data_IF_257460702472
#
_entry.id   IF_257460702472
#
_cell.length_a   1.000
_cell.length_b   1.000
_cell.length_c   1.000
_cell.angle_alpha   90.00
_cell.angle_beta   90.00
_cell.angle_gamma   90.00
#
_symmetry.space_group_name_H-M   'P 1'
#
loop_
_entity.id
_entity.type
_entity.pdbx_description
1 polymer ?
#
# COMPACT_ATOMS: atom_id res chain seq x y z
N UNK A 1 40.31 123.51 -12.27
CA UNK A 1 40.81 122.79 -10.96
C UNK A 1 39.35 122.54 -10.03
N UNK A 2 38.03 123.45 -10.04
CA UNK A 2 37.36 122.71 -9.60
C UNK A 2 36.43 121.76 -9.98
N UNK A 3 36.20 121.76 -11.34
CA UNK A 3 35.78 120.51 -12.39
C UNK A 3 36.78 119.41 -12.28
N UNK A 4 37.79 119.39 -12.24
CA UNK A 4 38.92 117.97 -11.95
C UNK A 4 38.45 117.58 -10.48
N UNK A 5 38.77 118.51 -9.18
CA UNK A 5 38.15 118.01 -7.98
C UNK A 5 37.03 117.24 -7.75
N UNK A 6 35.60 117.90 -8.81
CA UNK A 6 34.95 117.33 -8.62
C UNK A 6 34.71 116.30 -8.93
N UNK A 7 35.55 116.05 -10.35
CA UNK A 7 35.37 114.27 -11.11
C UNK A 7 36.41 113.31 -9.99
N UNK A 8 37.40 114.30 -9.21
CA UNK A 8 38.10 113.07 -8.63
C UNK A 8 37.08 112.82 -7.44
N UNK A 9 35.99 113.50 -6.86
CA UNK A 9 35.33 112.95 -5.92
C UNK A 9 34.06 112.13 -6.34
N UNK A 10 33.85 112.25 -7.76
CA UNK A 10 32.43 111.36 -7.99
C UNK A 10 33.35 109.88 -8.18
N UNK A 11 34.72 109.96 -8.71
CA UNK A 11 34.99 108.49 -9.00
C UNK A 11 35.94 107.90 -7.92
N UNK A 12 35.69 108.93 -6.82
CA UNK A 12 36.40 107.95 -5.38
C UNK A 12 34.73 107.65 -4.88
N UNK A 13 33.50 108.30 -4.90
CA UNK A 13 32.25 107.99 -4.74
C UNK A 13 32.13 106.51 -5.37
N UNK A 14 32.21 106.53 -6.72
CA UNK A 14 31.90 105.34 -7.44
C UNK A 14 32.83 104.35 -7.10
N UNK A 15 34.27 104.26 -6.78
CA UNK A 15 35.16 103.32 -6.36
C UNK A 15 34.61 102.85 -5.00
N UNK A 16 34.65 103.50 -4.00
CA UNK A 16 33.90 102.57 -2.40
C UNK A 16 32.53 102.13 -2.33
N UNK A 17 31.67 102.45 -3.86
CA UNK A 17 30.42 101.88 -4.16
C UNK A 17 30.79 100.34 -4.95
N UNK A 18 31.93 100.56 -5.47
CA UNK A 18 32.16 99.37 -6.25
C UNK A 18 32.90 98.34 -5.10
N UNK A 19 33.73 98.57 -4.53
CA UNK A 19 35.04 98.32 -3.23
C UNK A 19 33.64 97.61 -2.48
N UNK A 20 32.19 98.33 -1.90
CA UNK A 20 31.73 97.59 -1.38
C UNK A 20 30.60 96.49 -2.05
N UNK A 21 30.43 96.80 -3.18
CA UNK A 21 29.98 95.39 -3.96
C UNK A 21 31.01 94.48 -4.01
N UNK A 22 31.70 94.20 -4.09
CA UNK A 22 33.04 93.43 -4.29
C UNK A 22 33.20 92.76 -2.80
N UNK A 23 33.15 93.51 -2.10
CA UNK A 23 33.12 92.80 -0.24
C UNK A 23 31.93 92.21 0.17
N UNK A 24 30.72 92.36 -0.81
CA UNK A 24 29.31 91.66 -0.58
C UNK A 24 29.63 90.39 -1.32
N UNK A 25 30.20 90.56 -2.65
CA UNK A 25 30.27 89.53 -3.52
C UNK A 25 31.43 88.73 -3.02
N UNK A 26 32.26 88.66 -2.44
CA UNK A 26 33.29 87.79 -1.78
C UNK A 26 32.67 87.35 -0.33
N UNK A 27 31.85 87.64 0.43
CA UNK A 27 31.05 86.95 1.29
C UNK A 27 30.26 86.21 1.16
N UNK A 28 29.54 86.54 -0.17
CA UNK A 28 28.86 85.43 -0.81
C UNK A 28 29.45 84.02 -1.20
N UNK A 29 30.29 84.67 -2.13
CA UNK A 29 31.73 83.71 -2.48
C UNK A 29 32.35 82.55 -1.26
N UNK A 30 32.47 83.18 -0.23
CA UNK A 30 33.05 82.51 0.97
C UNK A 30 31.69 81.41 1.43
N UNK A 31 30.41 82.16 1.39
CA UNK A 31 29.28 80.96 2.00
C UNK A 31 29.46 80.08 0.77
N UNK A 32 29.61 80.46 -0.22
CA UNK A 32 29.06 79.47 -1.43
C UNK A 32 30.57 77.99 -1.14
N UNK A 33 31.62 79.22 -1.06
CA UNK A 33 32.76 77.72 -1.15
C UNK A 33 32.52 77.11 0.14
N UNK A 34 31.76 77.17 1.40
CA UNK A 34 31.31 76.21 2.36
C UNK A 34 30.21 75.28 2.17
N UNK A 35 29.49 75.99 1.31
CA UNK A 35 28.17 74.64 1.34
C UNK A 35 28.89 74.01 0.38
N UNK A 36 29.81 74.09 -0.84
CA UNK A 36 30.81 73.40 -1.65
C UNK A 36 31.30 71.88 -0.90
N UNK A 37 31.87 72.70 0.01
CA UNK A 37 32.60 72.03 0.90
C UNK A 37 31.75 70.60 2.12
N UNK A 38 30.69 71.47 2.11
CA UNK A 38 29.49 70.32 2.87
C UNK A 38 28.95 69.50 2.07
N UNK A 39 28.86 69.75 0.77
CA UNK A 39 28.02 68.87 -0.50
C UNK A 39 29.22 67.66 -0.74
N UNK A 40 30.94 67.97 -0.77
CA UNK A 40 31.88 67.34 -0.65
C UNK A 40 31.59 66.59 0.04
N UNK A 41 31.41 66.45 1.49
CA UNK A 41 31.78 65.48 2.36
C UNK A 41 30.40 64.85 2.61
N UNK A 42 29.58 65.19 2.54
CA UNK A 42 28.18 64.04 2.10
C UNK A 42 28.19 63.25 0.94
N UNK A 43 28.73 63.91 0.05
CA UNK A 43 29.02 62.99 -1.58
C UNK A 43 30.39 61.66 -0.61
N UNK A 44 31.06 62.46 0.11
CA UNK A 44 32.11 60.98 0.47
C UNK A 44 31.78 60.31 1.22
N UNK A 45 30.86 60.64 2.44
CA UNK A 45 30.12 59.55 3.11
C UNK A 45 29.12 58.78 2.09
N UNK A 46 28.52 59.50 1.29
CA UNK A 46 27.60 58.64 0.79
C UNK A 46 28.55 57.31 -0.38
N UNK A 47 29.39 58.01 -0.63
CA UNK A 47 30.51 56.79 -1.27
C UNK A 47 30.74 55.78 -0.09
N UNK A 48 31.17 55.63 0.83
CA UNK A 48 31.64 55.38 1.99
C UNK A 48 30.08 53.82 2.43
N UNK A 49 29.20 54.46 2.17
CA UNK A 49 27.84 53.72 2.47
C UNK A 49 27.44 52.84 1.29
N UNK A 50 28.04 53.08 0.32
CA UNK A 50 27.84 52.61 -1.58
C UNK A 50 29.00 51.61 -1.26
N UNK A 51 30.32 52.36 -0.61
CA UNK A 51 30.89 50.89 -1.07
C UNK A 51 30.83 49.79 0.19
N UNK A 52 30.16 50.03 1.12
CA UNK A 52 29.82 48.86 2.29
C UNK A 52 28.32 48.01 1.64
N UNK A 53 27.73 48.98 1.37
CA UNK A 53 26.65 48.35 0.70
C UNK A 53 26.57 47.36 -0.57
N UNK A 54 27.54 47.85 -1.21
CA UNK A 54 28.14 46.75 -2.85
C UNK A 54 28.58 45.83 -2.25
N UNK A 55 29.85 45.86 -1.02
CA UNK A 55 30.53 44.22 -1.00
C UNK A 55 28.84 43.29 -0.06
N UNK A 56 28.17 43.85 0.80
CA UNK A 56 27.03 43.13 1.29
C UNK A 56 26.49 42.36 0.36
N UNK A 57 26.09 43.21 -0.75
CA UNK A 57 25.25 43.26 -2.01
C UNK A 57 26.36 41.50 -2.99
N UNK A 58 27.50 41.55 -2.78
CA UNK A 58 28.28 40.62 -3.54
C UNK A 58 28.02 39.21 -2.52
N UNK A 59 28.26 39.59 -1.47
CA UNK A 59 28.08 38.54 -0.52
C UNK A 59 26.44 37.38 -0.54
N UNK A 60 25.40 38.60 -0.75
CA UNK A 60 24.29 38.04 -1.00
C UNK A 60 24.14 37.27 -2.26
N UNK A 61 24.67 37.97 -3.26
CA UNK A 61 24.86 36.90 -4.47
C UNK A 61 25.28 35.64 -4.09
N UNK A 62 26.55 35.79 -3.58
CA UNK A 62 27.30 34.42 -3.78
C UNK A 62 26.32 33.63 -2.82
N UNK A 63 25.62 33.64 -2.25
CA UNK A 63 24.95 32.96 -1.20
C UNK A 63 23.55 32.69 -1.78
N UNK A 64 22.87 33.38 -2.90
CA UNK A 64 22.05 32.89 -4.03
C UNK A 64 22.46 32.17 -4.73
N UNK A 65 23.64 32.45 -5.28
CA UNK A 65 24.25 31.19 -6.26
C UNK A 65 24.04 29.70 -5.62
N UNK A 66 24.89 29.56 -4.57
CA UNK A 66 24.95 28.75 -3.68
C UNK A 66 23.75 27.91 -3.12
N UNK A 67 22.67 29.04 -3.37
CA UNK A 67 21.18 27.71 -3.16
C UNK A 67 20.56 27.64 -3.92
N UNK A 68 20.76 28.13 -5.49
CA UNK A 68 20.40 28.39 -6.57
C UNK A 68 21.30 26.35 -7.34
N UNK A 69 22.39 26.73 -6.74
CA UNK A 69 23.29 24.98 -7.07
C UNK A 69 22.49 24.48 -6.30
N UNK A 70 22.49 24.16 -4.75
CA UNK A 70 21.72 23.49 -4.20
C UNK A 70 20.35 22.70 -5.03
N UNK A 71 19.11 23.84 -4.97
CA UNK A 71 17.94 23.53 -5.81
C UNK A 71 18.29 22.60 -7.02
N UNK A 72 18.74 23.12 -7.61
CA UNK A 72 19.32 21.85 -8.67
C UNK A 72 19.66 20.84 -8.75
N UNK A 73 20.58 20.53 -7.33
CA UNK A 73 21.21 18.97 -7.09
C UNK A 73 19.88 18.48 -6.35
N UNK A 74 18.88 18.94 -5.65
CA UNK A 74 17.47 18.66 -5.19
C UNK A 74 16.56 18.49 -6.45
N UNK A 75 16.64 18.89 -7.10
CA UNK A 75 15.74 19.08 -8.67
C UNK A 75 15.63 17.14 -9.21
N UNK A 76 17.50 17.29 -9.82
CA UNK A 76 17.83 15.81 -9.79
C UNK A 76 17.57 14.66 -9.16
N UNK A 77 17.80 15.09 -7.96
CA UNK A 77 17.54 14.03 -6.77
C UNK A 77 15.78 13.53 -6.61
N UNK A 78 15.37 14.28 -6.93
CA UNK A 78 13.76 14.26 -7.16
C UNK A 78 13.36 13.78 -8.45
N UNK A 79 14.38 13.68 -9.25
CA UNK A 79 13.83 13.24 -10.36
C UNK A 79 14.31 12.00 -10.78
N UNK A 80 15.46 11.47 -9.76
CA UNK A 80 15.93 9.41 -9.50
C UNK A 80 14.91 9.22 -8.86
N UNK A 81 14.24 10.13 -7.54
CA UNK A 81 13.54 8.79 -6.57
C UNK A 81 12.12 9.09 -7.60
N UNK A 82 11.84 9.63 -7.95
CA UNK A 82 9.99 9.64 -8.86
C UNK A 82 10.63 8.63 -9.98
N UNK A 83 11.61 8.18 -10.70
CA UNK A 83 11.65 7.34 -11.79
C UNK A 83 11.75 6.04 -10.39
N UNK A 84 12.65 5.86 -9.35
CA UNK A 84 12.09 4.72 -8.90
C UNK A 84 11.27 4.30 -8.38
N UNK A 85 10.65 5.10 -7.88
CA UNK A 85 9.26 5.55 -7.45
C UNK A 85 8.37 4.56 -8.74
N UNK A 86 7.86 4.90 -9.75
CA UNK A 86 7.35 4.57 -11.15
C UNK A 86 7.95 2.81 -10.85
N UNK A 87 8.91 2.57 -11.08
CA UNK A 87 9.09 1.24 -11.30
C UNK A 87 9.14 0.62 -10.19
N UNK A 88 8.99 0.64 -9.01
CA UNK A 88 8.39 0.04 -7.65
C UNK A 88 6.88 -0.29 -8.19
N UNK A 89 6.23 1.09 -8.29
CA UNK A 89 4.78 0.87 -8.51
C UNK A 89 4.57 0.10 -9.94
N UNK A 90 4.97 0.15 -10.94
CA UNK A 90 4.96 -1.46 -12.23
C UNK A 90 5.34 -2.67 -11.33
N UNK A 91 6.11 -2.83 -10.41
CA UNK A 91 6.24 -4.45 -10.10
C UNK A 91 5.38 -4.53 -9.21
N UNK A 92 4.65 -3.68 -8.42
CA UNK A 92 3.59 -3.79 -7.51
C UNK A 92 2.49 -3.93 -8.73
N UNK A 93 2.26 -3.43 -9.53
CA UNK A 93 0.87 -3.61 -10.31
C UNK A 93 1.17 -5.26 -10.88
N UNK A 94 2.32 -5.33 -11.62
CA UNK A 94 2.42 -6.95 -11.62
C UNK A 94 2.18 -8.07 -10.79
N UNK A 95 3.17 -7.96 -9.45
CA UNK A 95 2.61 -8.76 -8.13
C UNK A 95 1.45 -8.59 -7.85
N UNK A 96 0.64 -7.67 -7.84
CA UNK A 96 -1.15 -7.49 -7.94
C UNK A 96 -1.73 -8.68 -8.67
N UNK A 97 -1.33 -8.41 -10.07
CA UNK A 97 -1.73 -8.85 -10.99
C UNK A 97 -1.57 -10.71 -10.72
N UNK A 98 -0.83 -11.17 -10.42
CA UNK A 98 -0.43 -12.54 -9.98
C UNK A 98 -0.94 -12.67 -8.95
N UNK A 99 -1.02 -12.05 -7.55
CA UNK A 99 -1.81 -12.17 -6.61
C UNK A 99 -3.30 -12.43 -6.60
N UNK A 100 -3.84 -11.83 -7.99
CA UNK A 100 -5.23 -11.86 -7.91
C UNK A 100 -5.65 -13.16 -9.01
N UNK A 101 -4.40 -13.92 -9.51
CA UNK A 101 -4.62 -14.71 -9.98
C UNK A 101 -4.60 -16.09 -9.42
N UNK A 102 -3.27 -16.08 -8.37
CA UNK A 102 -3.58 -16.75 -7.30
C UNK A 102 -4.58 -17.21 -6.33
N UNK A 103 -5.07 -16.16 -6.28
CA UNK A 103 -6.22 -16.18 -5.17
C UNK A 103 -7.95 -16.80 -6.11
N UNK A 104 -7.84 -16.14 -7.37
CA UNK A 104 -8.99 -16.91 -8.30
C UNK A 104 -8.50 -18.98 -8.06
N UNK A 105 -7.31 -19.30 -8.58
CA UNK A 105 -6.67 -20.46 -8.01
C UNK A 105 -7.42 -21.36 -7.18
N UNK A 106 -7.15 -20.12 -5.52
CA UNK A 106 -6.84 -20.94 -4.48
C UNK A 106 -8.56 -21.03 -4.37
N UNK A 107 -9.60 -19.87 -5.05
CA UNK A 107 -11.04 -19.92 -4.70
C UNK A 107 -11.14 -21.13 -5.57
N UNK A 108 -11.08 -21.46 -6.55
CA UNK A 108 -11.57 -23.03 -7.29
C UNK A 108 -11.03 -24.04 -6.53
N UNK A 109 -9.82 -24.30 -5.97
CA UNK A 109 -9.18 -25.69 -5.29
C UNK A 109 -10.36 -25.64 -4.34
N UNK A 110 -10.29 -24.63 -3.78
CA UNK A 110 -11.33 -24.19 -2.29
C UNK A 110 -12.88 -25.04 -2.55
N UNK A 111 -13.42 -24.38 -3.53
CA UNK A 111 -14.98 -25.32 -4.33
C UNK A 111 -14.76 -26.35 -4.47
N UNK A 112 -14.03 -27.29 -5.30
CA UNK A 112 -13.25 -28.65 -5.47
C UNK A 112 -13.06 -29.57 -4.15
N UNK A 113 -12.71 -28.88 -3.52
CA UNK A 113 -12.64 -29.51 -1.99
C UNK A 113 -14.25 -29.57 -1.16
N UNK A 114 -15.09 -28.66 -1.23
CA UNK A 114 -16.15 -28.48 -0.90
C UNK A 114 -17.16 -29.85 -1.50
N UNK A 115 -16.91 -29.67 -3.19
CA UNK A 115 -17.40 -30.64 -3.69
C UNK A 115 -17.09 -32.31 -3.31
N UNK A 116 -16.21 -32.51 -3.37
CA UNK A 116 -15.45 -33.70 -2.55
C UNK A 116 -15.59 -33.99 -1.68
N UNK A 117 -16.11 -33.20 -0.39
CA UNK A 117 -16.29 -33.60 0.68
C UNK A 117 -17.75 -33.86 0.44
N UNK A 118 -18.80 -33.05 0.11
CA UNK A 118 -20.22 -33.62 -0.31
C UNK A 118 -20.68 -34.61 -0.87
N UNK A 119 -19.62 -34.91 -2.02
CA UNK A 119 -19.61 -36.72 -2.07
C UNK A 119 -19.06 -37.53 -1.50
N UNK A 120 -18.25 -37.15 -0.70
CA UNK A 120 -17.67 -38.44 0.66
C UNK A 120 -18.90 -38.46 1.56
N UNK A 121 -19.41 -37.49 1.94
CA UNK A 121 -20.86 -37.56 2.33
C UNK A 121 -21.78 -38.22 1.94
N UNK A 122 -22.61 -37.89 0.88
CA UNK A 122 -23.23 -39.18 0.02
C UNK A 122 -22.82 -40.50 -0.14
N UNK A 123 -21.24 -40.52 -0.22
CA UNK A 123 -20.73 -41.89 -0.68
C UNK A 123 -21.02 -42.85 1.01
N UNK A 124 -20.54 -42.02 2.15
CA UNK A 124 -20.68 -42.56 3.31
C UNK A 124 -21.73 -43.13 4.10
N UNK A 125 -22.96 -42.06 3.50
CA UNK A 125 -24.33 -42.14 3.45
C UNK A 125 -24.93 -43.48 3.11
N UNK A 126 -24.37 -43.90 1.79
CA UNK A 126 -24.76 -45.12 0.69
C UNK A 126 -24.01 -46.14 2.26
N UNK A 127 -22.75 -46.33 2.10
CA UNK A 127 -21.92 -47.58 2.77
C UNK A 127 -22.80 -47.39 4.52
N UNK A 128 -23.58 -46.78 4.88
CA UNK A 128 -24.62 -46.95 6.27
C UNK A 128 -25.70 -48.04 5.55
N UNK A 129 -26.29 -47.31 4.80
CA UNK A 129 -27.40 -47.93 4.19
C UNK A 129 -27.22 -49.50 3.94
N UNK A 130 -26.02 -49.76 3.46
CA UNK A 130 -25.45 -51.32 3.10
C UNK A 130 -25.43 -51.97 4.60
N UNK A 131 -24.89 -51.16 5.33
CA UNK A 131 -23.99 -51.81 6.72
C UNK A 131 -25.29 -52.12 7.57
N UNK A 132 -26.95 -51.34 7.76
CA UNK A 132 -27.36 -51.31 8.10
C UNK A 132 -28.57 -52.81 7.42
N UNK A 133 -28.43 -52.46 6.47
CA UNK A 133 -29.15 -54.03 5.74
C UNK A 133 -28.08 -55.06 5.94
N UNK A 134 -26.93 -55.41 6.29
CA UNK A 134 -26.40 -56.56 6.36
C UNK A 134 -26.60 -56.86 7.90
N UNK A 135 -27.01 -55.84 8.85
CA UNK A 135 -26.71 -55.87 10.29
C UNK A 135 -28.59 -56.55 10.39
N UNK A 136 -29.65 -56.20 9.15
CA UNK A 136 -30.92 -57.12 9.17
C UNK A 136 -30.42 -58.38 8.82
N UNK A 137 -29.75 -58.59 7.68
CA UNK A 137 -29.68 -60.09 7.50
C UNK A 137 -29.22 -60.67 8.28
N UNK A 138 -27.70 -60.25 8.61
CA UNK A 138 -27.63 -61.24 9.96
C UNK A 138 -28.29 -61.69 10.98
N UNK A 139 -28.64 -60.59 11.29
CA UNK A 139 -30.40 -61.10 12.18
C UNK A 139 -30.81 -61.96 12.25
N UNK A 140 -31.35 -61.90 10.73
CA UNK A 140 -32.60 -62.63 10.35
C UNK A 140 -31.75 -64.01 10.07
N UNK A 141 -30.51 -64.28 9.77
CA UNK A 141 -29.78 -65.35 9.73
C UNK A 141 -29.40 -66.20 10.95
N UNK A 142 -29.25 -65.08 11.77
CA UNK A 142 -29.01 -65.60 13.49
C UNK A 142 -30.36 -66.38 14.18
N UNK A 143 -31.99 -65.77 13.29
CA UNK A 143 -33.07 -66.18 13.79
C UNK A 143 -33.51 -67.47 12.91
N UNK A 144 -32.78 -67.62 11.87
CA UNK A 144 -33.36 -68.53 10.55
C UNK A 144 -32.60 -69.85 11.58
N UNK A 145 -31.56 -69.90 11.57
CA UNK A 145 -30.76 -70.68 12.22
C UNK A 145 -30.85 -71.54 13.66
N UNK A 146 -31.25 -70.23 14.46
CA UNK A 146 -31.76 -70.38 15.99
C UNK A 146 -33.23 -71.65 15.92
N UNK A 147 -33.82 -71.26 14.76
CA UNK A 147 -34.93 -72.10 14.69
C UNK A 147 -34.59 -73.17 14.13
N UNK A 148 -33.43 -73.94 13.37
CA UNK A 148 -33.03 -74.91 12.76
C UNK A 148 -32.55 -75.77 13.86
N UNK A 149 -31.57 -74.89 14.47
CA UNK A 149 -30.91 -75.52 15.63
C UNK A 149 -32.14 -76.44 16.49
N UNK A 150 -33.62 -75.83 17.03
CA UNK A 150 -34.18 -76.02 17.75
C UNK A 150 -35.83 -76.93 16.98
N UNK A 151 -35.53 -76.97 16.05
CA UNK A 151 -36.32 -78.09 15.09
C UNK A 151 -35.36 -79.44 14.81
N UNK A 152 -34.08 -79.00 14.94
CA UNK A 152 -33.20 -80.25 14.71
C UNK A 152 -32.90 -80.77 15.91
N UNK A 153 -33.04 -80.14 16.96
CA UNK A 153 -32.79 -81.09 18.56
C UNK A 153 -34.73 -81.80 18.80
N UNK A 154 -35.51 -81.34 18.05
CA UNK A 154 -36.79 -82.04 18.67
C UNK A 154 -36.50 -83.32 17.38
N UNK A 155 -36.17 -83.32 16.50
CA UNK A 155 -35.65 -84.47 15.44
C UNK A 155 -34.52 -85.91 16.47
N UNK A 156 -34.16 -85.37 17.62
CA UNK A 156 -33.44 -86.27 18.38
C UNK A 156 -32.23 -86.54 17.53
N UNK A 157 -31.96 -88.37 17.24
CA UNK A 157 -30.99 -88.42 17.25
C UNK A 157 -30.31 -88.28 15.21
N UNK A 158 -31.98 -88.48 14.21
CA UNK A 158 -31.91 -88.00 13.02
C UNK A 158 -31.76 -86.44 12.67
N UNK A 159 -31.29 -85.44 14.15
CA UNK A 159 -31.53 -83.80 13.47
C UNK A 159 -29.81 -83.58 14.10
N UNK A 160 -29.07 -84.43 14.93
CA UNK A 160 -27.57 -84.50 15.19
C UNK A 160 -26.56 -83.37 14.06
N UNK A 161 -26.67 -84.13 12.83
CA UNK A 161 -26.11 -83.48 11.93
C UNK A 161 -26.41 -81.68 11.50
N UNK A 162 -27.55 -81.52 11.81
CA UNK A 162 -28.36 -80.82 11.11
C UNK A 162 -28.06 -79.29 12.09
N UNK A 163 -27.98 -79.94 13.38
CA UNK A 163 -27.75 -79.25 15.15
C UNK A 163 -26.44 -78.33 14.45
N UNK A 164 -25.28 -79.05 14.52
CA UNK A 164 -23.91 -78.80 13.76
C UNK A 164 -24.38 -77.91 12.86
N UNK A 165 -24.92 -77.83 11.89
CA UNK A 165 -24.98 -76.80 10.90
C UNK A 165 -25.65 -75.29 11.35
N UNK A 166 -26.52 -75.77 11.75
CA UNK A 166 -27.36 -74.48 11.85
C UNK A 166 -26.82 -73.90 13.82
N UNK A 167 -25.86 -74.38 14.26
CA UNK A 167 -25.48 -73.66 15.16
C UNK A 167 -24.07 -72.64 14.68
N UNK A 168 -23.15 -73.40 13.89
CA UNK A 168 -21.54 -73.13 12.80
C UNK A 168 -22.81 -71.32 12.10
N UNK A 169 -23.98 -71.95 11.13
CA UNK A 169 -24.86 -70.94 10.87
C UNK A 169 -24.93 -69.60 11.40
N UNK A 170 -25.09 -69.71 13.10
CA UNK A 170 -26.11 -69.17 14.19
C UNK A 170 -24.71 -67.92 14.40
N UNK A 171 -23.37 -69.23 14.73
CA UNK A 171 -22.26 -68.16 14.96
C UNK A 171 -21.73 -67.26 13.78
N UNK A 172 -21.76 -67.71 12.88
CA UNK A 172 -21.66 -66.83 11.10
C UNK A 172 -22.39 -65.71 11.72
N UNK A 173 -23.47 -65.92 11.70
CA UNK A 173 -24.61 -64.63 11.41
C UNK A 173 -24.34 -63.78 12.96
N UNK A 174 -23.50 -63.91 14.37
CA UNK A 174 -23.18 -63.38 15.02
C UNK A 174 -22.01 -62.37 15.19
N UNK A 175 -21.24 -63.14 14.34
CA UNK A 175 -19.64 -62.73 13.84
C UNK A 175 -20.11 -61.45 12.72
N UNK A 176 -21.15 -61.94 11.51
CA UNK A 176 -21.68 -60.79 10.64
C UNK A 176 -22.10 -59.45 11.31
N UNK A 177 -23.08 -59.30 12.32
CA UNK A 177 -23.35 -58.49 13.27
C UNK A 177 -22.19 -57.95 14.11
N UNK A 178 -21.34 -58.45 14.32
CA UNK A 178 -19.99 -57.60 15.36
C UNK A 178 -19.45 -57.08 14.30
N UNK A 179 -19.24 -57.43 13.03
CA UNK A 179 -18.34 -56.78 12.17
C UNK A 179 -19.06 -55.36 11.80
N UNK A 180 -20.32 -56.15 11.30
CA UNK A 180 -21.23 -54.70 10.75
C UNK A 180 -21.15 -53.52 11.93
N UNK A 181 -21.36 -53.54 13.28
CA UNK A 181 -21.70 -52.96 14.34
C UNK A 181 -19.94 -52.11 13.94
N UNK A 182 -18.71 -52.68 14.18
CA UNK A 182 -17.68 -52.08 14.01
C UNK A 182 -17.41 -51.55 12.67
N UNK A 183 -18.17 -51.84 11.26
CA UNK A 183 -18.26 -50.58 10.16
C UNK A 183 -19.04 -49.49 10.53
N UNK A 184 -19.98 -49.60 11.60
CA UNK A 184 -21.26 -48.39 11.85
C UNK A 184 -20.25 -47.56 12.84
N UNK A 185 -19.33 -47.66 13.32
CA UNK A 185 -18.25 -47.09 14.40
C UNK A 185 -17.48 -45.98 13.43
N UNK A 186 -16.91 -46.94 12.98
CA UNK A 186 -16.15 -46.31 11.35
C UNK A 186 -16.57 -45.25 10.38
N UNK A 187 -17.95 -45.63 10.45
CA UNK A 187 -18.78 -44.81 9.83
C UNK A 187 -19.19 -43.26 10.44
N UNK A 188 -19.56 -43.77 11.47
CA UNK A 188 -19.71 -42.46 12.51
C UNK A 188 -18.52 -41.55 12.89
N UNK A 189 -17.14 -42.36 13.02
CA UNK A 189 -15.83 -41.44 12.83
C UNK A 189 -15.78 -40.35 10.94
N UNK A 190 -15.84 -41.31 10.03
CA UNK A 190 -15.91 -40.62 9.00
C UNK A 190 -16.75 -39.25 8.88
N UNK A 191 -18.34 -39.46 9.30
CA UNK A 191 -19.29 -38.41 9.96
C UNK A 191 -18.64 -37.48 10.25
N UNK A 192 -17.66 -37.45 11.73
CA UNK A 192 -17.09 -36.47 12.49
C UNK A 192 -16.10 -35.84 11.59
N UNK A 193 -15.21 -36.25 10.85
CA UNK A 193 -13.74 -35.67 9.89
C UNK A 193 -15.04 -35.05 9.06
N UNK A 194 -15.57 -35.34 8.29
CA UNK A 194 -16.86 -34.92 7.23
C UNK A 194 -17.15 -33.51 7.87
N UNK A 195 -18.17 -33.16 9.02
CA UNK A 195 -18.30 -32.26 9.35
C UNK A 195 -17.03 -31.42 9.63
N UNK A 196 -16.00 -31.68 10.53
CA UNK A 196 -15.18 -31.11 10.67
C UNK A 196 -14.47 -30.38 9.35
N UNK A 197 -14.13 -31.45 8.51
CA UNK A 197 -13.98 -30.89 7.25
C UNK A 197 -14.83 -29.57 6.44
N UNK A 198 -15.96 -29.81 6.42
CA UNK A 198 -17.12 -28.68 5.91
C UNK A 198 -17.11 -27.35 7.27
N UNK A 199 -16.37 -27.38 8.33
CA UNK A 199 -16.35 -26.30 9.15
C UNK A 199 -15.00 -25.36 8.68
N UNK A 200 -14.35 -26.01 7.98
CA UNK A 200 -12.79 -25.46 7.87
C UNK A 200 -13.13 -24.87 6.43
N UNK A 201 -13.37 -25.65 5.66
CA UNK A 201 -14.26 -24.98 4.01
C UNK A 201 -14.92 -23.78 3.86
N UNK A 202 -15.91 -23.65 4.80
CA UNK A 202 -16.74 -22.65 5.13
C UNK A 202 -15.68 -21.46 5.83
N UNK A 203 -14.57 -21.71 6.58
CA UNK A 203 -14.15 -20.50 6.98
C UNK A 203 -13.28 -20.19 5.94
N UNK A 204 -12.29 -20.94 5.37
CA UNK A 204 -11.65 -20.98 4.41
C UNK A 204 -12.21 -19.91 3.20
N UNK A 205 -13.73 -20.65 2.89
CA UNK A 205 -14.31 -19.74 1.50
C UNK A 205 -14.43 -18.25 2.25
N UNK A 206 -14.46 -18.06 3.53
CA UNK A 206 -14.74 -17.03 3.85
C UNK A 206 -13.53 -15.75 4.08
N UNK A 207 -12.29 -16.04 4.46
CA UNK A 207 -11.23 -16.01 4.61
C UNK A 207 -11.13 -15.48 2.70
N UNK A 208 -11.29 -16.32 1.77
CA UNK A 208 -10.69 -16.23 0.16
C UNK A 208 -11.31 -14.69 -0.10
N UNK A 209 -12.68 -14.73 0.34
CA UNK A 209 -13.27 -13.83 0.04
C UNK A 209 -13.08 -12.43 0.37
N UNK A 210 -12.64 -12.20 1.62
CA UNK A 210 -11.46 -10.93 2.25
C UNK A 210 -10.49 -10.74 1.31
N UNK A 211 -9.63 -12.07 1.06
CA UNK A 211 -8.62 -11.63 0.20
C UNK A 211 -8.86 -11.15 -0.84
N UNK A 212 -9.74 -11.55 -1.51
CA UNK A 212 -9.96 -11.11 -2.79
C UNK A 212 -10.14 -9.52 -2.75
N UNK A 213 -10.68 -9.08 -1.53
CA UNK A 213 -11.20 -7.87 -1.78
C UNK A 213 -10.19 -7.16 -1.57
N UNK A 214 -9.05 -7.64 -0.48
CA UNK A 214 -8.00 -7.04 -0.17
C UNK A 214 -7.29 -6.55 -1.34
N UNK A 215 -7.05 -7.80 -2.53
CA UNK A 215 -6.08 -7.93 -3.48
C UNK A 215 -6.79 -6.59 -4.37
N UNK A 216 -8.04 -6.76 -4.63
CA UNK A 216 -8.72 -5.57 -5.46
C UNK A 216 -8.79 -4.28 -5.38
N UNK A 217 -8.76 -3.62 -3.99
CA UNK A 217 -8.49 -2.56 -3.44
C UNK A 217 -7.20 -2.45 -3.43
N UNK A 218 -5.99 -3.32 -3.63
CA UNK A 218 -4.46 -3.01 -3.69
C UNK A 218 -4.36 -2.73 -4.97
N UNK A 219 -4.76 -3.06 -5.85
CA UNK A 219 -4.64 -2.80 -6.83
C UNK A 219 -4.84 -2.01 -7.84
N UNK A 220 -6.39 -1.64 -7.48
CA UNK A 220 -6.89 -0.22 -7.58
C UNK A 220 -6.40 0.92 -7.01
N UNK A 221 -5.80 1.19 -5.97
CA UNK A 221 -4.72 2.03 -5.51
C UNK A 221 -3.25 2.06 -5.96
N UNK A 222 -2.88 0.80 -6.76
CA UNK A 222 -1.49 0.98 -7.75
C UNK A 222 -1.79 1.68 -8.87
N UNK A 223 -3.00 1.18 -9.36
CA UNK A 223 -3.53 1.98 -10.28
C UNK A 223 -3.82 3.50 -10.49
N UNK A 224 -4.51 3.81 -8.93
CA UNK A 224 -4.31 5.37 -8.93
C UNK A 224 -2.91 5.80 -9.14
N UNK A 225 -1.88 5.09 -8.36
CA UNK A 225 -0.26 6.06 -8.59
C UNK A 225 0.30 5.86 -9.94
N UNK A 226 -0.31 4.90 -10.50
CA UNK A 226 0.48 4.88 -12.26
C UNK A 226 -0.12 6.00 -12.55
N UNK A 227 -1.51 6.15 -12.49
CA UNK A 227 -1.84 7.11 -13.75
C UNK A 227 -2.08 8.38 -13.02
N UNK A 228 -1.89 8.75 -11.70
CA UNK A 228 -1.15 10.02 -11.79
C UNK A 228 -0.07 10.73 -11.98
N UNK A 229 0.83 9.27 -11.43
CA UNK A 229 2.01 9.90 -12.36
C UNK A 229 2.50 10.76 -13.46
N UNK A 230 2.88 12.01 -13.00
CA UNK A 230 3.26 12.67 -13.99
C UNK A 230 4.11 12.65 -15.61
N UNK A 231 4.10 11.35 -15.54
CA UNK A 231 5.17 10.70 -17.04
C UNK A 231 4.75 10.63 -17.98
N UNK A 232 3.13 10.75 -18.76
CA UNK A 232 2.38 10.44 -19.70
C UNK A 232 2.91 11.68 -20.73
N UNK A 233 3.50 12.69 -20.38
CA UNK A 233 4.04 13.97 -20.96
C UNK A 233 5.74 13.92 -21.57
N UNK A 234 6.73 12.90 -21.14
CA UNK A 234 7.80 12.75 -21.86
C UNK A 234 8.00 11.54 -22.57
N UNK A 235 7.17 11.16 -22.95
CA UNK A 235 7.33 10.89 -24.19
C UNK A 235 6.96 11.63 -25.53
N UNK A 236 7.24 12.81 -25.30
CA UNK A 236 7.76 13.73 -26.59
C UNK A 236 7.42 13.51 -28.41
N UNK A 237 6.67 14.27 -29.01
CA UNK A 237 6.30 14.35 -30.40
C UNK A 237 7.80 14.38 -30.92
N UNK A 238 9.36 13.70 -30.62
CA UNK A 238 10.27 13.70 -31.61
C UNK A 238 10.11 13.04 -33.00
N UNK A 239 9.68 13.47 -33.69
CA UNK A 239 9.51 13.18 -35.01
C UNK A 239 9.97 14.91 -36.01
#
# INVERSE_FOLDING_TARGET
>A
MKYLVGKVKDTGLALISEASHVSESSKTFVMMAKDIKNAINDIENGFIQLDESSVDCLKQMEMLSGRIACVNDNTAQISRITESAYKAINEGINTMSELNETTKSTTGITEHIIETIELLEQKTKSIGQIVDFINAMARQTNLLSLNASIESARAGEAGKGFAVVADEIRKLAEQSMQSAKQIQAIIEEINGYINISVKATSEAKSIIGLQKEAVMNSSSSFNVFYRNGCFKHSEGPDR
#
